data_IF_129745332106
#
_entry.id   IF_129745332106
#
_cell.length_a   1.000
_cell.length_b   1.000
_cell.length_c   1.000
_cell.angle_alpha   90.00
_cell.angle_beta   90.00
_cell.angle_gamma   90.00
#
_symmetry.space_group_name_H-M   'P 1'
#
loop_
_entity.id
_entity.type
_entity.pdbx_description
1 polymer ?
#
# COMPACT_ATOMS: atom_id res chain seq x y z
N UNK A 1 24.43 -11.41 -12.78
CA UNK A 1 23.95 -10.24 -10.97
C UNK A 1 22.32 -10.18 -11.36
N UNK A 2 21.67 -11.44 -10.15
CA UNK A 2 20.46 -11.45 -10.37
C UNK A 2 19.15 -9.68 -9.58
N UNK A 3 18.98 -9.19 -10.14
CA UNK A 3 18.10 -7.76 -9.60
C UNK A 3 17.64 -8.15 -8.68
N UNK A 4 18.04 -7.43 -7.13
CA UNK A 4 17.38 -7.25 -6.37
C UNK A 4 15.58 -7.33 -6.23
N UNK A 5 14.92 -7.89 -5.66
CA UNK A 5 13.19 -8.03 -5.11
C UNK A 5 13.47 -6.43 -4.15
N UNK A 6 12.48 -5.64 -4.86
CA UNK A 6 12.39 -4.52 -3.92
C UNK A 6 10.99 -4.65 -3.68
N UNK A 7 10.68 -4.31 -2.56
CA UNK A 7 9.32 -3.96 -1.47
C UNK A 7 8.92 -2.38 -1.67
N UNK A 8 8.33 -2.08 -2.09
CA UNK A 8 7.61 -0.69 -1.45
C UNK A 8 6.73 -0.72 -0.36
N UNK A 9 7.07 -0.03 0.62
CA UNK A 9 5.95 0.15 2.08
C UNK A 9 5.94 1.59 2.17
N UNK A 10 4.06 1.72 1.96
CA UNK A 10 4.19 3.52 1.87
C UNK A 10 3.12 3.16 3.12
N UNK A 11 3.44 3.94 3.98
CA UNK A 11 2.36 4.35 5.43
C UNK A 11 1.82 6.06 4.73
N UNK A 12 0.27 6.09 5.05
CA UNK A 12 -0.08 6.87 4.18
C UNK A 12 -0.84 7.64 5.39
N UNK A 13 -0.19 8.85 5.77
CA UNK A 13 -1.13 9.43 6.85
C UNK A 13 -0.70 10.65 7.30
N UNK A 14 -1.76 11.96 7.19
CA UNK A 14 -1.10 12.99 8.00
C UNK A 14 -0.29 13.55 9.35
N UNK A 15 -0.81 12.24 9.71
CA UNK A 15 0.02 12.63 11.15
C UNK A 15 1.48 11.97 11.54
N UNK A 16 1.15 10.94 10.80
CA UNK A 16 2.79 9.51 10.98
C UNK A 16 3.73 10.79 9.82
N UNK A 17 3.41 11.66 8.84
CA UNK A 17 4.02 12.20 8.10
C UNK A 17 4.78 13.83 8.87
N UNK A 18 4.28 14.07 9.96
CA UNK A 18 4.68 15.33 10.80
C UNK A 18 5.01 14.55 12.12
N UNK A 19 5.37 13.54 11.75
CA UNK A 19 6.07 13.05 13.63
C UNK A 19 5.00 13.17 14.74
N UNK A 20 3.33 13.43 14.80
CA UNK A 20 2.17 13.59 15.81
C UNK A 20 2.73 12.18 16.12
N UNK A 21 2.13 10.90 15.71
CA UNK A 21 2.87 9.52 15.86
C UNK A 21 3.35 8.70 15.35
N UNK A 22 3.98 8.08 16.11
CA UNK A 22 4.91 6.55 15.39
C UNK A 22 4.00 5.70 14.41
N UNK A 23 5.00 6.05 13.44
CA UNK A 23 4.21 4.96 12.54
C UNK A 23 4.44 3.48 12.59
N UNK A 24 3.00 2.55 12.89
CA UNK A 24 3.19 0.93 13.21
C UNK A 24 2.68 0.14 12.46
N UNK A 25 2.28 0.89 11.14
CA UNK A 25 1.52 0.14 9.95
C UNK A 25 2.58 -0.21 9.30
N UNK A 26 3.73 0.42 9.09
CA UNK A 26 5.02 0.31 8.01
C UNK A 26 5.81 -0.72 8.78
N UNK A 27 6.30 -0.88 9.94
CA UNK A 27 6.95 -1.95 10.92
C UNK A 27 6.61 -3.09 11.07
N UNK A 28 4.90 -3.23 10.92
CA UNK A 28 3.96 -4.52 11.08
C UNK A 28 4.22 -5.16 9.95
N UNK A 29 4.08 -4.39 8.19
CA UNK A 29 3.90 -4.83 7.15
C UNK A 29 5.63 -5.17 7.36
N UNK A 30 6.54 -5.04 7.52
CA UNK A 30 8.24 -4.95 6.94
C UNK A 30 8.62 -6.23 8.09
N UNK A 31 8.29 -6.55 9.41
CA UNK A 31 7.81 -7.32 9.70
C UNK A 31 7.15 -9.12 9.31
N UNK A 32 5.88 -8.70 9.04
CA UNK A 32 5.33 -9.69 8.07
C UNK A 32 5.87 -10.33 7.14
N UNK A 33 6.45 -9.35 6.54
CA UNK A 33 7.10 -9.53 4.95
C UNK A 33 8.12 -10.38 5.53
N UNK A 34 8.91 -9.71 6.10
CA UNK A 34 10.37 -10.80 6.87
C UNK A 34 9.91 -12.38 7.51
N UNK A 35 8.76 -12.25 7.76
CA UNK A 35 8.48 -13.89 8.54
C UNK A 35 7.89 -14.52 6.96
N UNK A 36 7.58 -14.18 6.33
CA UNK A 36 6.86 -15.03 5.38
C UNK A 36 7.83 -14.93 3.62
N UNK A 37 8.45 -14.04 3.51
CA UNK A 37 9.51 -14.67 2.64
C UNK A 37 10.69 -15.22 2.78
N UNK A 38 11.17 -16.50 1.90
CA UNK A 38 12.57 -17.01 2.19
C UNK A 38 13.21 -16.28 0.75
N UNK A 39 12.85 -15.90 -0.08
CA UNK A 39 13.80 -15.01 -0.97
C UNK A 39 14.94 -13.74 -0.28
N UNK A 40 15.91 -13.00 -0.64
CA UNK A 40 16.37 -12.21 -0.16
C UNK A 40 15.49 -11.03 -0.64
N UNK A 41 15.29 -10.24 -0.21
CA UNK A 41 14.47 -8.71 -0.63
C UNK A 41 15.04 -7.48 -0.15
N UNK A 42 14.50 -6.04 -0.35
CA UNK A 42 14.95 -4.93 0.27
C UNK A 42 14.06 -3.99 -0.17
N UNK A 43 13.47 -3.68 1.41
CA UNK A 43 12.44 -2.72 1.80
C UNK A 43 12.28 -1.43 1.41
N UNK A 44 11.89 -0.81 0.42
CA UNK A 44 11.86 0.82 0.44
C UNK A 44 10.61 1.60 0.89
N UNK A 45 10.75 2.07 1.97
CA UNK A 45 9.68 2.61 3.19
C UNK A 45 9.44 3.72 2.40
N UNK A 46 8.36 4.77 2.90
CA UNK A 46 8.09 5.31 2.35
C UNK A 46 7.02 6.13 3.55
N UNK A 47 7.12 7.27 3.97
CA UNK A 47 6.08 7.77 5.03
C UNK A 47 5.59 8.93 4.48
N UNK A 48 4.30 9.43 4.14
CA UNK A 48 3.57 10.30 3.75
C UNK A 48 2.17 11.12 3.58
N UNK A 49 2.12 12.64 3.27
CA UNK A 49 0.96 12.64 3.89
C UNK A 49 -0.55 11.90 3.06
N UNK A 50 -1.73 12.58 3.71
CA UNK A 50 -3.14 12.09 2.70
C UNK A 50 -3.29 12.68 1.80
N UNK A 51 -2.39 13.32 0.73
CA UNK A 51 -2.80 13.96 -0.70
C UNK A 51 -2.37 13.15 -2.15
N UNK A 52 -4.07 12.83 -2.63
CA UNK A 52 -3.70 11.82 -3.69
C UNK A 52 -2.40 12.08 -4.48
N UNK A 53 -2.38 13.75 -4.94
CA UNK A 53 -1.27 13.70 -5.87
C UNK A 53 0.30 13.21 -4.95
N UNK A 54 0.62 13.54 -3.91
CA UNK A 54 2.00 12.33 -3.21
C UNK A 54 1.76 11.26 -3.64
N UNK A 55 0.72 10.82 -3.43
CA UNK A 55 0.10 9.27 -2.85
C UNK A 55 0.37 9.06 -4.18
N UNK A 56 -0.02 9.35 -5.27
CA UNK A 56 0.07 8.98 -6.63
C UNK A 56 1.53 9.29 -6.71
N UNK A 57 2.67 10.42 -6.88
CA UNK A 57 3.59 10.52 -7.45
C UNK A 57 4.29 8.85 -6.07
N UNK A 58 3.84 9.13 -5.06
CA UNK A 58 5.17 7.83 -4.49
C UNK A 58 4.92 6.77 -5.29
N UNK A 59 3.58 6.07 -5.41
CA UNK A 59 3.44 4.95 -6.01
C UNK A 59 4.25 5.11 -7.55
N UNK A 60 4.16 5.90 -8.22
CA UNK A 60 5.31 6.29 -9.86
C UNK A 60 6.44 5.63 -9.40
N UNK A 61 7.01 6.71 -8.73
CA UNK A 61 8.77 6.85 -7.88
C UNK A 61 9.11 5.29 -7.75
N UNK A 62 7.96 4.43 -6.62
CA UNK A 62 8.41 3.02 -6.07
C UNK A 62 8.25 2.35 -7.31
N UNK A 63 7.53 2.14 -8.39
CA UNK A 63 7.02 0.99 -9.62
C UNK A 63 8.07 1.13 -10.21
N UNK A 64 8.15 3.01 -10.87
CA UNK A 64 9.07 3.20 -12.39
C UNK A 64 10.68 3.02 -11.95
N UNK A 65 10.57 4.01 -10.66
CA UNK A 65 12.18 4.68 -11.12
C UNK A 65 12.82 3.51 -9.59
N UNK A 66 12.45 2.97 -8.70
CA UNK A 66 13.06 1.94 -7.69
C UNK A 66 12.94 0.84 -8.33
N UNK A 67 12.14 0.42 -9.01
CA UNK A 67 11.51 -1.06 -9.48
C UNK A 67 10.60 -2.11 -8.58
N UNK A 68 10.37 -1.50 -7.74
CA UNK A 68 9.56 -2.28 -6.94
C UNK A 68 8.47 -3.19 -7.00
N UNK A 69 8.69 -4.06 -7.39
CA UNK A 69 7.90 -5.79 -8.05
C UNK A 69 6.23 -5.74 -7.28
N UNK A 70 6.76 -5.06 -5.84
CA UNK A 70 5.46 -5.05 -4.65
C UNK A 70 5.01 -3.94 -4.43
N UNK A 71 4.06 -3.23 -4.06
CA UNK A 71 4.49 -1.65 -3.24
C UNK A 71 2.85 -2.21 -2.45
N UNK A 72 3.03 -1.93 -1.30
CA UNK A 72 1.71 -2.37 -0.12
C UNK A 72 2.01 -0.96 0.80
N UNK A 73 0.40 0.04 0.59
CA UNK A 73 0.02 0.85 1.43
C UNK A 73 -0.48 0.45 2.63
N UNK A 74 -0.54 1.39 3.61
CA UNK A 74 -1.35 1.37 4.67
C UNK A 74 -1.95 2.74 5.21
N UNK A 75 -3.39 2.69 5.78
CA UNK A 75 -3.44 4.04 6.07
C UNK A 75 -4.85 4.90 4.74
N UNK A 76 -5.85 5.50 4.96
CA UNK A 76 -6.12 6.55 3.87
C UNK A 76 -7.04 6.01 2.59
N UNK A 77 -8.12 4.59 3.63
CA UNK A 77 -8.76 3.19 2.92
C UNK A 77 -10.05 3.20 3.38
N UNK A 78 -10.92 4.13 4.42
CA UNK A 78 -12.14 4.38 5.10
C UNK A 78 -12.71 5.38 4.43
N UNK A 79 -13.89 5.31 4.48
CA UNK A 79 -15.08 6.17 4.22
C UNK A 79 -14.76 7.83 4.16
N UNK A 80 -14.00 8.45 4.99
CA UNK A 80 -14.02 9.66 5.59
C UNK A 80 -13.03 10.56 4.11
N UNK A 81 -13.47 11.94 4.03
CA UNK A 81 -13.13 12.57 2.42
C UNK A 81 -11.42 12.83 2.76
N UNK A 82 -11.09 12.23 3.50
CA UNK A 82 -9.28 12.27 3.40
C UNK A 82 -8.91 10.99 2.74
N UNK A 83 -9.56 9.90 3.14
CA UNK A 83 -9.29 8.37 2.54
C UNK A 83 -9.48 8.54 1.19
N UNK A 84 -7.61 8.81 0.23
CA UNK A 84 -7.71 8.91 -0.99
C UNK A 84 -6.50 8.11 -1.54
N UNK A 85 -6.16 7.09 -0.57
CA UNK A 85 -5.54 6.19 -1.05
C UNK A 85 -5.93 4.88 -2.20
N UNK A 86 -7.01 4.66 -2.01
CA UNK A 86 -7.71 3.94 -3.04
C UNK A 86 -7.82 4.72 -4.86
N UNK A 87 -8.05 6.16 -4.49
CA UNK A 87 -8.55 6.62 -5.77
C UNK A 87 -6.76 6.96 -6.43
N UNK A 88 -5.52 7.60 -5.82
CA UNK A 88 -3.93 7.59 -6.11
C UNK A 88 -3.63 6.01 -6.62
N UNK A 89 -4.49 4.83 -6.09
CA UNK A 89 -3.88 3.73 -6.78
C UNK A 89 -4.36 3.22 -8.33
N UNK A 90 -5.85 3.73 -7.93
CA UNK A 90 -6.25 3.65 -9.40
C UNK A 90 -6.11 4.56 -10.46
N UNK A 91 -5.60 5.66 -10.16
CA UNK A 91 -5.68 6.56 -11.01
C UNK A 91 -3.95 6.42 -11.59
N UNK A 92 -2.87 5.01 -10.75
CA UNK A 92 -1.54 5.19 -11.52
C UNK A 92 -1.49 4.06 -12.18
N UNK A 93 -2.94 2.71 -12.04
CA UNK A 93 -2.50 1.50 -12.36
C UNK A 93 -3.46 1.11 -13.74
N UNK A 94 -3.09 0.27 -14.46
CA UNK A 94 -3.49 -0.07 -15.73
C UNK A 94 -4.46 -0.95 -15.39
N UNK A 95 -4.24 -1.77 -14.44
CA UNK A 95 -5.58 -3.16 -14.27
C UNK A 95 -5.94 -3.38 -12.79
N UNK A 96 -6.89 -3.18 -12.80
CA UNK A 96 -8.14 -3.44 -10.84
C UNK A 96 -7.95 -4.85 -11.21
N UNK A 97 -7.50 -5.38 -9.73
CA UNK A 97 -8.03 -6.80 -8.97
C UNK A 97 -8.64 -6.83 -8.15
N UNK A 98 -10.04 -7.02 -8.62
CA UNK A 98 -11.05 -6.69 -7.94
C UNK A 98 -11.07 -7.77 -6.82
N UNK A 99 -10.86 -9.05 -7.14
CA UNK A 99 -10.52 -10.41 -5.85
C UNK A 99 -10.13 -10.13 -4.73
N UNK A 100 -9.07 -9.25 -4.98
CA UNK A 100 -8.32 -8.86 -3.33
C UNK A 100 -9.45 -7.79 -2.67
N UNK A 101 -9.44 -7.04 -3.39
CA UNK A 101 -10.42 -5.94 -2.53
C UNK A 101 -11.83 -6.83 -1.76
N UNK A 102 -12.34 -8.05 -2.72
CA UNK A 102 -13.33 -8.91 -2.02
C UNK A 102 -12.77 -9.84 -1.13
N UNK A 103 -11.57 -10.24 -0.89
CA UNK A 103 -10.68 -11.39 -0.07
C UNK A 103 -10.42 -10.17 1.04
N UNK A 104 -10.06 -9.41 0.99
CA UNK A 104 -9.79 -8.50 2.33
C UNK A 104 -11.01 -8.00 3.12
N UNK A 105 -12.06 -7.55 2.26
CA UNK A 105 -13.57 -7.70 3.02
C UNK A 105 -13.70 -8.26 3.71
N UNK A 106 -13.79 -9.58 3.13
CA UNK A 106 -14.45 -11.07 3.24
C UNK A 106 -13.65 -11.36 4.87
N UNK A 107 -12.13 -11.32 5.10
CA UNK A 107 -11.32 -11.64 5.55
C UNK A 107 -11.87 -10.68 7.09
N UNK A 108 -11.73 -9.19 6.93
CA UNK A 108 -12.01 -8.20 7.62
C UNK A 108 -13.41 -8.85 8.50
N UNK A 109 -14.16 -8.69 7.66
CA UNK A 109 -15.85 -9.18 7.88
C UNK A 109 -16.42 -10.00 9.08
N UNK A 110 -15.12 -10.93 9.02
CA UNK A 110 -15.38 -12.00 10.08
C UNK A 110 -14.83 -11.83 11.59
N UNK A 111 -13.87 -10.19 11.81
CA UNK A 111 -13.21 -9.94 12.92
C UNK A 111 -14.42 -8.82 13.33
N UNK A 112 -14.74 -8.05 12.32
CA UNK A 112 -15.34 -6.11 12.54
C UNK A 112 -16.53 -5.95 11.70
N UNK A 113 -17.59 -6.08 11.98
CA UNK A 113 -18.53 -5.57 11.01
C UNK A 113 -18.67 -4.13 9.83
N UNK A 114 -17.65 -3.35 10.66
CA UNK A 114 -17.53 -1.83 9.80
C UNK A 114 -16.52 -2.22 8.59
N UNK A 115 -16.09 -3.42 8.45
CA UNK A 115 -15.27 -3.84 6.83
C UNK A 115 -15.67 -3.55 5.87
N UNK A 116 -17.20 -3.75 5.94
CA UNK A 116 -17.74 -3.35 4.82
C UNK A 116 -17.58 -1.75 3.88
N UNK A 117 -16.96 -1.07 5.04
CA UNK A 117 -16.91 0.43 4.47
C UNK A 117 -15.08 0.76 3.88
N UNK A 118 -14.54 -0.23 3.97
CA UNK A 118 -13.01 -0.72 3.72
C UNK A 118 -12.76 -0.42 1.73
N UNK A 119 -12.37 0.33 1.02
CA UNK A 119 -11.71 1.06 -0.02
C UNK A 119 -10.91 0.19 -0.45
N UNK A 120 -9.82 -0.31 -0.18
CA UNK A 120 -9.12 -0.85 -0.13
C UNK A 120 -8.69 -1.95 -1.61
N UNK A 121 -8.18 -1.12 -2.26
CA UNK A 121 -8.25 -2.57 -3.68
C UNK A 121 -6.60 -2.58 -3.93
N UNK A 122 -6.32 -3.79 -5.26
CA UNK A 122 -4.72 -3.85 -5.68
C UNK A 122 -5.23 -3.98 -7.12
N UNK A 123 -4.17 -3.14 -7.45
CA UNK A 123 -4.00 -3.21 -9.04
C UNK A 123 -2.35 -3.29 -9.45
N UNK A 124 -2.48 -3.47 -10.89
CA UNK A 124 -0.94 -2.97 -11.69
C UNK A 124 -0.68 -2.37 -12.40
N UNK A 125 0.53 -1.93 -11.73
CA UNK A 125 1.07 -0.84 -12.32
C UNK A 125 2.48 -1.66 -13.44
N UNK A 126 2.04 -1.67 -14.57
CA UNK A 126 3.27 -2.07 -15.18
C UNK A 126 4.02 -3.61 -15.10
N UNK A 127 5.19 -3.82 -14.27
CA UNK A 127 5.50 -5.10 -13.73
C UNK A 127 5.38 -4.85 -12.26
N UNK A 128 4.80 -4.03 -11.30
CA UNK A 128 4.41 -3.84 -9.45
C UNK A 128 3.24 -4.19 -9.61
N UNK A 129 2.67 -4.80 -8.65
CA UNK A 129 1.54 -5.00 -8.21
C UNK A 129 1.41 -4.25 -7.14
N UNK A 130 0.69 -3.30 -6.68
CA UNK A 130 0.39 -2.54 -6.08
C UNK A 130 -0.91 -3.16 -4.65
N UNK A 131 -0.58 -3.02 -3.49
CA UNK A 131 -2.12 -3.55 -2.05
C UNK A 131 -2.24 -2.30 -1.87
N UNK A 132 -3.70 -2.26 -1.23
CA UNK A 132 -3.82 -1.37 -0.11
C UNK A 132 -4.02 -1.81 1.17
#
# INVERSE_FOLDING_TARGET
MTTPIRIGVVTVSDRASRGEYEDRGGPAILEVLGEILSSPWEPVPRVIADEQSLIEQTLRDLADKAGCCLIVTTGGTGPAKRDVTPEATAAVCDKILDGFAEQMRAVSLKVVPTAILSRQIAAIRGKSLIVN
#
